data_IF_193052567339
#
_entry.id   IF_193052567339
#
_cell.length_a   1.000
_cell.length_b   1.000
_cell.length_c   1.000
_cell.angle_alpha   90.00
_cell.angle_beta   90.00
_cell.angle_gamma   90.00
#
_symmetry.space_group_name_H-M   'P 1'
#
loop_
_entity.id
_entity.type
_entity.pdbx_description
1 polymer ?
#
# COMPACT_ATOMS: atom_id res chain seq x y z
N UNK A 1 11.22 -7.80 20.39
CA UNK A 1 10.56 -6.86 19.39
C UNK A 1 11.23 -7.50 17.85
N UNK A 2 10.18 -6.76 17.20
CA UNK A 2 10.77 -7.02 15.70
C UNK A 2 10.32 -5.51 14.93
N UNK A 3 11.08 -5.44 13.85
CA UNK A 3 10.85 -4.54 12.87
C UNK A 3 9.12 -4.01 12.88
N UNK A 4 9.07 -2.35 12.29
CA UNK A 4 7.91 -2.39 11.73
C UNK A 4 6.21 -2.11 13.22
N UNK A 5 6.83 -2.36 14.48
CA UNK A 5 6.01 -2.50 15.81
C UNK A 5 5.29 -4.35 15.60
N UNK A 6 6.28 -5.16 15.65
CA UNK A 6 6.01 -6.16 16.17
C UNK A 6 6.69 -6.51 17.26
N UNK A 7 5.67 -7.16 18.13
CA UNK A 7 6.29 -7.08 19.65
C UNK A 7 5.48 -8.84 20.44
N UNK A 8 6.25 -9.64 20.49
CA UNK A 8 5.98 -10.57 21.36
C UNK A 8 6.51 -10.44 22.65
N UNK A 9 5.45 -10.21 23.96
CA UNK A 9 5.70 -9.83 25.24
C UNK A 9 4.94 -10.62 26.05
N UNK A 10 5.65 -11.35 26.85
CA UNK A 10 5.78 -12.17 28.11
C UNK A 10 5.58 -11.73 29.41
N UNK A 11 4.25 -11.81 30.11
CA UNK A 11 4.00 -11.36 31.27
C UNK A 11 4.20 -12.35 32.53
N UNK A 12 5.01 -12.59 32.95
CA UNK A 12 5.29 -14.13 33.97
C UNK A 12 3.93 -13.65 34.50
N UNK A 13 3.65 -12.33 35.54
CA UNK A 13 2.88 -11.76 36.65
C UNK A 13 1.43 -12.13 36.50
N UNK A 14 1.14 -12.57 35.09
CA UNK A 14 -0.60 -12.95 34.32
C UNK A 14 -0.68 -14.75 33.85
N UNK A 15 1.05 -14.88 33.76
CA UNK A 15 0.84 -16.15 32.78
C UNK A 15 0.02 -15.57 31.51
N UNK A 16 0.60 -14.71 30.81
CA UNK A 16 0.14 -14.42 29.67
C UNK A 16 1.09 -14.03 28.37
N UNK A 17 0.72 -14.23 27.11
CA UNK A 17 1.79 -13.29 26.16
C UNK A 17 0.87 -12.75 25.46
N UNK A 18 1.21 -11.60 24.95
CA UNK A 18 0.51 -10.89 24.02
C UNK A 18 1.87 -11.01 23.28
N UNK A 19 1.19 -11.05 21.65
CA UNK A 19 1.51 -11.09 20.50
C UNK A 19 0.67 -9.87 19.71
N UNK A 20 1.40 -9.06 19.06
CA UNK A 20 1.11 -8.18 17.96
C UNK A 20 1.75 -7.63 16.86
N UNK A 21 1.28 -7.72 15.45
CA UNK A 21 1.74 -7.99 13.92
C UNK A 21 1.27 -6.48 13.97
N UNK A 22 2.14 -5.74 13.38
CA UNK A 22 2.22 -4.26 13.25
C UNK A 22 2.81 -4.53 11.47
N UNK A 23 2.17 -3.41 10.78
CA UNK A 23 3.22 -2.75 9.81
C UNK A 23 3.17 -1.02 9.94
N UNK A 24 3.98 -0.74 10.86
CA UNK A 24 4.37 0.58 11.08
C UNK A 24 5.32 0.79 10.24
N UNK A 25 5.04 2.50 10.10
CA UNK A 25 5.78 3.14 9.16
C UNK A 25 7.05 3.12 9.68
N UNK A 26 7.17 3.01 11.00
CA UNK A 26 8.26 3.18 11.46
C UNK A 26 9.26 1.77 12.29
N UNK A 27 10.22 1.88 12.08
CA UNK A 27 11.24 0.80 11.99
C UNK A 27 10.99 0.42 13.55
N UNK A 28 11.35 1.36 14.48
CA UNK A 28 11.24 0.54 15.66
C UNK A 28 10.57 1.86 16.60
N UNK A 29 10.13 2.45 16.47
CA UNK A 29 9.32 3.84 16.86
C UNK A 29 8.59 2.71 18.01
N UNK A 30 8.92 3.73 19.19
CA UNK A 30 8.17 2.95 20.60
C UNK A 30 6.36 3.58 19.88
N UNK A 31 5.43 2.43 19.82
CA UNK A 31 4.52 2.66 19.46
C UNK A 31 3.50 2.84 20.83
N UNK A 32 2.42 3.39 20.51
CA UNK A 32 0.89 3.59 21.54
C UNK A 32 0.85 2.25 22.03
N UNK A 33 0.66 1.05 20.92
CA UNK A 33 0.72 -0.32 21.33
C UNK A 33 1.01 -1.11 22.84
N UNK A 34 2.31 -0.48 23.52
CA UNK A 34 2.75 -0.88 24.62
C UNK A 34 2.00 -0.23 26.02
N UNK A 35 1.62 1.06 24.88
CA UNK A 35 1.14 1.63 26.06
C UNK A 35 -0.68 0.88 26.04
N UNK A 36 -1.18 1.11 24.75
CA UNK A 36 -2.73 0.35 24.82
C UNK A 36 -2.58 -1.29 25.72
N UNK A 37 -1.11 -1.93 25.71
CA UNK A 37 -1.41 -3.66 25.94
C UNK A 37 -1.13 -3.13 28.22
N UNK A 38 -0.40 -2.08 28.42
CA UNK A 38 -0.57 -1.71 29.68
C UNK A 38 -1.89 -1.88 30.44
N UNK A 39 -2.61 -0.65 29.44
CA UNK A 39 -3.70 -0.04 30.05
C UNK A 39 -5.06 -1.83 29.53
N UNK A 40 -4.77 -2.68 29.25
CA UNK A 40 -5.59 -4.22 29.17
C UNK A 40 -5.23 -4.94 30.31
N UNK A 41 -4.02 -5.09 30.58
CA UNK A 41 -3.36 -5.69 31.29
C UNK A 41 -3.81 -4.99 33.15
N UNK A 42 -3.86 -3.85 33.14
CA UNK A 42 -4.89 -3.21 34.26
C UNK A 42 -5.88 -3.63 34.44
N UNK A 43 -6.83 -3.94 33.71
CA UNK A 43 -8.19 -4.58 34.12
C UNK A 43 -7.98 -5.89 33.75
N UNK A 44 -7.13 -7.20 34.15
CA UNK A 44 -6.75 -8.04 34.21
C UNK A 44 -7.13 -8.53 35.71
N UNK A 45 -7.42 -9.88 36.33
CA UNK A 45 -7.89 -10.58 37.28
C UNK A 45 -7.33 -11.63 37.14
N UNK A 46 -6.92 -11.98 38.81
CA UNK A 46 -6.67 -13.52 38.98
C UNK A 46 -7.41 -14.04 39.37
N UNK A 47 -9.30 -13.77 39.07
CA UNK A 47 -10.03 -14.80 39.18
C UNK A 47 -11.06 -14.13 38.26
N UNK A 48 -11.38 -15.66 38.05
CA UNK A 48 -12.71 -15.44 36.52
C UNK A 48 -13.45 -14.27 36.52
N UNK A 49 -13.70 -13.80 35.84
CA UNK A 49 -14.87 -12.48 35.43
C UNK A 49 -16.10 -12.80 35.11
N UNK A 50 -17.31 -12.79 36.01
CA UNK A 50 -18.40 -12.83 35.72
C UNK A 50 -18.73 -12.63 34.25
N UNK A 51 -19.44 -13.15 34.11
CA UNK A 51 -19.90 -12.97 32.40
C UNK A 51 -20.78 -11.67 32.37
N UNK A 52 -20.80 -10.92 31.62
CA UNK A 52 -21.25 -9.74 31.10
C UNK A 52 -21.85 -9.67 29.88
N UNK A 53 -23.05 -9.99 29.53
CA UNK A 53 -23.62 -10.17 28.11
C UNK A 53 -23.61 -8.59 27.68
N UNK A 54 -24.35 -7.71 28.49
CA UNK A 54 -24.21 -6.83 27.86
C UNK A 54 -23.02 -5.92 26.92
N UNK A 55 -22.22 -5.69 27.79
CA UNK A 55 -20.73 -5.50 27.69
C UNK A 55 -20.38 -6.59 26.21
N UNK A 56 -20.13 -7.98 26.36
CA UNK A 56 -19.80 -8.54 25.17
C UNK A 56 -20.67 -8.43 24.00
N UNK A 57 -21.64 -7.93 24.19
CA UNK A 57 -23.01 -7.75 22.68
C UNK A 57 -22.47 -6.28 22.32
N UNK A 58 -22.13 -5.34 23.14
CA UNK A 58 -21.50 -4.23 22.73
C UNK A 58 -20.32 -4.11 22.38
N UNK A 59 -19.41 -4.80 22.42
CA UNK A 59 -18.21 -5.31 21.78
C UNK A 59 -18.19 -5.94 20.30
N UNK A 60 -19.49 -6.47 20.50
CA UNK A 60 -19.44 -7.52 19.11
C UNK A 60 -20.29 -6.14 18.08
N UNK A 61 -20.86 -5.97 18.56
CA UNK A 61 -21.45 -4.64 17.71
C UNK A 61 -20.73 -3.77 17.32
N UNK A 62 -19.35 -3.37 18.36
CA UNK A 62 -18.73 -2.60 17.69
C UNK A 62 -17.30 -3.06 16.72
N UNK A 63 -17.24 -4.45 16.97
CA UNK A 63 -16.40 -4.99 16.32
C UNK A 63 -16.93 -5.12 14.67
N UNK A 64 -17.99 -5.68 14.47
CA UNK A 64 -18.91 -5.66 13.51
C UNK A 64 -18.97 -4.05 12.47
N UNK A 65 -18.72 -2.82 12.97
CA UNK A 65 -18.48 -1.85 12.61
C UNK A 65 -17.46 -1.44 11.89
N UNK A 66 -16.61 -1.87 12.52
CA UNK A 66 -15.27 -1.75 12.36
C UNK A 66 -15.10 -2.52 10.84
N UNK A 67 -14.70 -0.63 9.95
CA UNK A 67 -13.97 -1.23 8.78
C UNK A 67 -13.24 -0.71 8.70
N UNK A 68 -11.85 -1.70 7.83
CA UNK A 68 -10.78 -1.35 7.66
C UNK A 68 -10.95 -0.46 6.69
N UNK A 69 -10.53 1.46 6.91
CA UNK A 69 -10.67 2.10 5.78
C UNK A 69 -9.06 2.91 6.04
N UNK A 70 -8.47 2.54 4.84
CA UNK A 70 -6.89 3.00 4.91
C UNK A 70 -6.92 4.33 4.10
N UNK A 71 -8.31 5.23 4.90
CA UNK A 71 -8.41 6.46 3.77
C UNK A 71 -7.43 7.46 4.11
N UNK A 72 -6.80 8.67 3.29
CA UNK A 72 -6.22 10.13 3.38
C UNK A 72 -7.65 10.68 2.82
N UNK A 73 -8.65 11.20 3.38
CA UNK A 73 -10.19 11.63 2.33
C UNK A 73 -9.24 12.78 1.54
N UNK A 74 -9.18 12.51 0.22
CA UNK A 74 -8.88 13.16 -1.14
C UNK A 74 -10.19 14.20 -1.33
N UNK A 75 -9.90 15.48 -1.31
CA UNK A 75 -10.76 16.24 -2.02
C UNK A 75 -11.35 15.91 -3.22
N UNK A 76 -12.41 15.81 -3.54
CA UNK A 76 -13.44 15.63 -4.74
C UNK A 76 -13.23 13.82 -5.22
N UNK A 77 -12.96 13.16 -4.55
CA UNK A 77 -12.57 12.06 -4.74
C UNK A 77 -13.64 11.09 -4.34
N UNK A 78 -14.60 10.25 -4.31
CA UNK A 78 -15.49 9.41 -3.73
C UNK A 78 -15.94 8.57 -3.94
N UNK A 79 -16.72 7.52 -3.90
CA UNK A 79 -17.83 6.34 -4.59
C UNK A 79 -18.92 6.29 -4.55
N UNK A 80 -19.13 7.91 -5.08
CA UNK A 80 -20.64 7.94 -6.21
C UNK A 80 -20.83 7.10 -6.97
N UNK A 81 -21.81 5.92 -7.30
CA UNK A 81 -22.34 5.16 -8.17
C UNK A 81 -22.82 6.24 -9.76
N UNK A 82 -22.79 6.98 -9.41
CA UNK A 82 -23.66 7.76 -10.79
C UNK A 82 -22.29 8.29 -11.68
N UNK A 83 -21.43 8.45 -10.61
CA UNK A 83 -19.57 9.09 -11.69
C UNK A 83 -19.12 7.66 -12.00
N UNK A 84 -19.21 6.86 -10.96
CA UNK A 84 -18.38 5.34 -11.21
C UNK A 84 -19.44 4.62 -12.81
N UNK A 85 -20.56 4.89 -12.86
CA UNK A 85 -21.45 4.50 -13.93
C UNK A 85 -20.74 5.27 -15.04
N UNK A 86 -20.39 6.41 -15.25
CA UNK A 86 -19.87 7.23 -16.20
C UNK A 86 -18.73 6.83 -16.57
N UNK A 87 -17.73 6.42 -15.48
CA UNK A 87 -16.49 6.03 -15.81
C UNK A 87 -16.42 4.65 -16.22
N UNK A 88 -17.42 3.97 -16.06
CA UNK A 88 -17.34 2.43 -16.72
C UNK A 88 -17.36 2.60 -18.35
N UNK A 89 -18.29 3.39 -18.19
CA UNK A 89 -18.95 2.99 -19.86
C UNK A 89 -17.51 4.11 -20.43
N UNK A 90 -17.20 5.16 -19.91
CA UNK A 90 -16.19 6.44 -21.16
C UNK A 90 -14.71 4.90 -20.60
N UNK A 91 -14.44 3.92 -19.94
CA UNK A 91 -13.26 3.33 -20.05
C UNK A 91 -13.30 1.88 -20.23
N UNK A 92 -14.49 1.45 -20.41
CA UNK A 92 -14.31 -0.54 -20.97
C UNK A 92 -13.93 -0.12 -22.29
N UNK A 93 -13.41 -1.80 -22.49
CA UNK A 93 -12.05 -2.10 -23.33
C UNK A 93 -11.14 -1.15 -23.95
N UNK A 94 -10.96 0.09 -23.14
CA UNK A 94 -9.85 0.93 -23.42
C UNK A 94 -8.91 0.47 -23.02
N UNK A 95 -7.46 0.77 -23.46
CA UNK A 95 -5.74 0.29 -23.43
C UNK A 95 -5.15 1.59 -23.84
N UNK A 96 -4.10 1.99 -22.98
CA UNK A 96 -2.96 2.87 -22.56
C UNK A 96 -2.03 2.02 -22.87
N UNK A 97 -1.10 2.44 -23.54
CA UNK A 97 0.33 2.46 -23.47
C UNK A 97 1.17 3.44 -22.97
N UNK A 98 1.93 3.11 -21.65
CA UNK A 98 2.90 3.99 -20.93
C UNK A 98 4.00 4.63 -21.71
N UNK A 99 4.40 5.50 -21.25
CA UNK A 99 5.66 6.44 -21.91
C UNK A 99 6.34 5.99 -20.39
N UNK A 100 7.75 5.99 -20.38
CA UNK A 100 9.15 6.23 -18.99
C UNK A 100 8.18 5.33 -18.25
N UNK A 101 8.08 4.13 -18.15
CA UNK A 101 7.61 3.40 -17.32
C UNK A 101 8.09 2.85 -16.05
N UNK A 102 8.31 3.39 -14.60
CA UNK A 102 8.80 3.25 -14.07
C UNK A 102 7.67 2.75 -12.55
N UNK A 103 6.53 2.94 -12.98
CA UNK A 103 5.38 2.78 -12.15
C UNK A 103 5.27 1.42 -12.35
N UNK A 104 5.46 0.75 -11.07
CA UNK A 104 5.38 -0.51 -10.88
C UNK A 104 3.98 -0.86 -9.94
N UNK A 105 3.57 -1.74 -10.57
CA UNK A 105 1.99 -2.77 -9.15
C UNK A 105 2.94 -2.90 -7.77
N UNK A 106 4.23 -3.11 -7.50
CA UNK A 106 4.55 -3.73 -6.32
C UNK A 106 5.44 -2.69 -5.66
N UNK A 107 5.36 -2.38 -4.37
CA UNK A 107 6.11 -1.50 -3.61
C UNK A 107 7.34 -1.83 -3.73
N UNK A 108 8.02 -1.06 -3.98
CA UNK A 108 9.64 -0.99 -3.38
C UNK A 108 10.17 -1.78 -2.42
N UNK A 109 9.54 -1.75 -1.22
CA UNK A 109 10.27 -2.55 -0.07
C UNK A 109 10.10 -3.81 -0.61
N UNK A 110 8.82 -4.62 -1.11
CA UNK A 110 8.54 -5.39 -1.59
C UNK A 110 9.39 -6.37 -2.31
N UNK A 111 9.66 -5.38 -3.28
CA UNK A 111 11.05 -5.27 -4.79
C UNK A 111 12.02 -5.83 -4.05
N UNK A 112 12.66 -5.22 -3.48
CA UNK A 112 13.80 -4.92 -2.43
C UNK A 112 13.95 -6.40 -1.17
N UNK A 113 13.04 -6.93 -0.88
CA UNK A 113 12.81 -8.33 0.12
C UNK A 113 13.01 -9.46 -0.79
N UNK A 114 11.59 -9.48 -1.84
CA UNK A 114 12.34 -10.80 -3.18
C UNK A 114 13.45 -9.90 -3.81
N UNK A 115 14.27 -9.45 -3.90
CA UNK A 115 15.50 -9.25 -4.97
C UNK A 115 14.83 -9.07 -6.52
N UNK A 116 13.50 -8.79 -6.23
CA UNK A 116 12.75 -8.98 -7.83
C UNK A 116 12.19 -7.50 -8.17
N UNK A 117 13.21 -6.87 -9.08
CA UNK A 117 12.98 -5.65 -9.72
C UNK A 117 12.18 -5.51 -11.06
N UNK A 118 11.15 -4.64 -10.79
CA UNK A 118 10.00 -4.40 -12.65
C UNK A 118 11.00 -3.05 -13.09
N UNK A 119 10.61 -3.43 -14.24
CA UNK A 119 10.77 -2.26 -15.34
C UNK A 119 9.49 -1.80 -15.33
N UNK A 120 8.51 -1.30 -14.42
CA UNK A 120 7.32 -0.25 -14.38
C UNK A 120 6.12 -1.37 -15.43
N UNK A 121 5.12 -1.01 -15.29
CA UNK A 121 3.75 -1.07 -15.93
C UNK A 121 4.51 -0.32 -17.77
N UNK A 122 3.74 -1.50 -18.68
CA UNK A 122 3.77 -1.38 -20.18
C UNK A 122 2.50 -0.93 -20.62
N UNK A 123 1.46 -1.54 -20.35
CA UNK A 123 -0.03 -1.04 -20.60
C UNK A 123 -0.82 -1.34 -19.47
N UNK A 124 -1.65 -0.40 -19.52
CA UNK A 124 -2.97 -0.56 -18.47
C UNK A 124 -4.30 -0.71 -18.82
N UNK A 125 -5.04 -2.06 -19.45
CA UNK A 125 -5.91 -2.04 -19.61
C UNK A 125 -7.32 -2.01 -18.95
N UNK A 126 -8.60 -1.40 -19.34
CA UNK A 126 -9.83 -1.11 -18.72
C UNK A 126 -10.87 -2.40 -19.50
N UNK A 127 -11.84 -3.25 -18.36
CA UNK A 127 -12.75 -3.80 -18.79
C UNK A 127 -14.13 -3.63 -17.57
N UNK A 128 -14.69 -3.38 -18.62
CA UNK A 128 -16.47 -3.74 -17.31
C UNK A 128 -16.50 -5.00 -16.63
N UNK A 129 -17.04 -4.91 -15.64
CA UNK A 129 -17.52 -6.18 -14.92
C UNK A 129 -18.17 -6.43 -14.13
N UNK A 130 -19.49 -7.19 -13.71
CA UNK A 130 -20.70 -7.34 -13.52
C UNK A 130 -20.89 -6.24 -11.87
N UNK A 131 -20.12 -6.14 -11.22
CA UNK A 131 -20.42 -5.27 -10.10
C UNK A 131 -19.20 -4.16 -10.25
N UNK A 132 -18.44 -4.20 -11.40
CA UNK A 132 -17.25 -3.32 -11.53
C UNK A 132 -16.91 -2.85 -12.07
N UNK A 133 -15.26 -2.70 -12.23
CA UNK A 133 -14.26 -2.56 -13.39
C UNK A 133 -12.60 -2.92 -12.81
N UNK A 134 -12.55 -3.85 -13.80
CA UNK A 134 -11.24 -4.30 -14.02
C UNK A 134 -10.51 -3.53 -14.48
N UNK A 135 -8.96 -3.15 -13.64
CA UNK A 135 -8.02 -2.94 -14.37
C UNK A 135 -6.72 -3.88 -14.50
N UNK A 136 -6.12 -4.02 -15.49
CA UNK A 136 -5.39 -4.55 -15.95
C UNK A 136 -4.11 -3.97 -15.98
N UNK A 137 -3.24 -4.43 -16.01
CA UNK A 137 -1.56 -3.76 -15.69
C UNK A 137 -0.65 -4.80 -16.61
N UNK A 138 0.10 -4.77 -17.32
CA UNK A 138 1.46 -5.71 -18.25
C UNK A 138 2.14 -4.85 -17.56
N UNK A 139 3.36 -5.74 -17.14
CA UNK A 139 4.64 -5.53 -16.42
C UNK A 139 5.49 -6.43 -16.87
N UNK A 140 6.71 -5.91 -17.79
CA UNK A 140 6.98 -7.02 -18.15
C UNK A 140 6.42 -8.33 -19.07
N UNK A 141 6.41 -9.49 -18.45
CA UNK A 141 5.72 -10.63 -19.31
C UNK A 141 4.63 -11.29 -18.16
N UNK A 142 4.42 -10.69 -17.16
CA UNK A 142 3.14 -10.93 -15.91
C UNK A 142 2.01 -9.80 -16.26
N UNK A 143 0.68 -10.66 -16.25
CA UNK A 143 -0.48 -9.88 -15.77
C UNK A 143 -1.40 -9.68 -14.68
N UNK A 144 -1.49 -8.44 -14.01
CA UNK A 144 -1.81 -8.72 -13.03
C UNK A 144 -3.09 -7.93 -12.91
N UNK A 145 -4.81 -8.03 -12.37
CA UNK A 145 -5.62 -7.50 -12.67
C UNK A 145 -6.23 -6.72 -11.26
N UNK A 146 -6.30 -5.78 -10.70
CA UNK A 146 -7.27 -5.27 -9.66
C UNK A 146 -8.80 -5.16 -10.07
N UNK A 147 -9.62 -5.36 -9.29
CA UNK A 147 -11.12 -5.40 -9.33
C UNK A 147 -11.47 -3.89 -8.83
N UNK A 148 -12.23 -3.00 -8.82
CA UNK A 148 -12.81 -1.80 -8.03
C UNK A 148 -14.29 -2.46 -8.06
N UNK A 149 -15.07 -2.19 -6.60
CA UNK A 149 -16.76 -2.74 -6.79
C UNK A 149 -17.18 -1.40 -6.92
N UNK A 150 -18.10 -1.14 -7.22
CA UNK A 150 -18.88 0.26 -7.14
C UNK A 150 -19.09 0.79 -6.35
N UNK A 151 -19.53 -0.36 -5.28
CA UNK A 151 -19.94 -0.14 -3.87
C UNK A 151 -18.99 0.15 -2.93
N UNK A 152 -17.18 0.70 -3.66
CA UNK A 152 -16.51 1.04 -2.62
C UNK A 152 -16.02 0.28 -1.73
N UNK A 153 -16.11 -1.51 -1.75
CA UNK A 153 -15.99 -2.14 -0.74
C UNK A 153 -14.37 -2.29 -1.68
N UNK A 154 -13.97 -3.50 -0.31
CA UNK A 154 -12.36 -4.28 -0.77
C UNK A 154 -12.94 -5.05 -1.61
N UNK A 155 -12.12 -5.52 -2.42
CA UNK A 155 -11.68 -6.89 -3.57
C UNK A 155 -10.49 -7.60 -3.99
N UNK A 156 -10.35 -8.92 -3.30
CA UNK A 156 -8.97 -9.23 -3.01
C UNK A 156 -9.06 -10.01 -4.80
N UNK A 157 -7.61 -10.01 -4.69
CA UNK A 157 -6.83 -10.65 -6.24
C UNK A 157 -5.76 -11.37 -6.13
N UNK A 158 -5.20 -12.02 -6.63
CA UNK A 158 -3.40 -12.56 -6.75
C UNK A 158 -3.09 -11.72 -7.97
N UNK A 159 -1.86 -11.42 -7.17
CA UNK A 159 -0.54 -10.61 -8.35
C UNK A 159 0.25 -11.83 -8.19
N UNK A 160 1.01 -11.73 -9.53
CA UNK A 160 1.92 -12.54 -9.43
C UNK A 160 3.15 -11.62 -9.90
N UNK A 161 4.31 -11.85 -9.78
CA UNK A 161 5.75 -11.64 -9.34
C UNK A 161 6.79 -12.60 -9.74
N UNK A 162 7.43 -12.98 -11.07
CA UNK A 162 8.67 -13.58 -10.93
C UNK A 162 7.70 -15.12 -10.30
N UNK A 163 6.75 -15.37 -11.31
CA UNK A 163 6.44 -17.09 -10.21
C UNK A 163 5.62 -17.06 -8.96
N UNK A 164 6.04 -15.76 -8.41
CA UNK A 164 5.43 -15.49 -6.61
C UNK A 164 4.11 -15.22 -6.63
N UNK A 165 3.53 -15.78 -5.53
CA UNK A 165 1.81 -15.27 -5.86
C UNK A 165 1.91 -14.28 -4.32
N UNK A 166 1.42 -13.25 -4.50
CA UNK A 166 1.06 -12.43 -3.78
C UNK A 166 -0.50 -11.79 -3.81
N UNK A 167 -1.10 -12.45 -2.04
CA UNK A 167 -2.85 -11.77 -2.06
C UNK A 167 -2.45 -10.37 -1.75
N UNK A 168 -3.51 -9.20 -2.76
CA UNK A 168 -3.91 -8.15 -2.36
C UNK A 168 -5.49 -8.19 -2.41
N UNK A 169 -5.26 -6.76 -1.40
CA UNK A 169 -6.71 -6.06 -1.52
C UNK A 169 -6.89 -4.99 -1.77
N UNK A 170 -7.81 -4.53 -2.65
CA UNK A 170 -7.89 -3.47 -3.35
C UNK A 170 -9.35 -2.78 -3.24
N UNK A 171 -9.30 -1.24 -3.17
CA UNK A 171 -10.46 -0.36 -3.11
C UNK A 171 -9.94 0.70 -3.85
N UNK A 172 -10.82 1.28 -4.85
CA UNK A 172 -11.05 2.56 -5.44
C UNK A 172 -11.85 3.61 -4.64
N UNK A 173 -11.58 4.71 -5.02
CA UNK A 173 -11.99 5.54 -5.08
C UNK A 173 -11.86 6.84 -6.04
N UNK A 174 -13.10 7.36 -7.00
CA UNK A 174 -13.00 7.72 -8.38
C UNK A 174 -14.06 9.57 -8.07
N UNK A 175 -13.66 10.20 -9.25
CA UNK A 175 -14.23 11.07 -9.88
C UNK A 175 -14.36 11.55 -11.31
N UNK A 176 -15.66 11.56 -11.79
CA UNK A 176 -15.79 11.39 -13.44
C UNK A 176 -16.22 13.29 -13.81
N UNK A 177 -15.70 13.59 -14.64
CA UNK A 177 -15.93 14.68 -15.36
C UNK A 177 -16.49 14.53 -16.58
N UNK A 178 -16.58 15.66 -17.92
CA UNK A 178 -17.52 15.22 -19.31
C UNK A 178 -15.91 14.10 -19.77
N UNK A 179 -15.21 14.65 -19.67
CA UNK A 179 -14.22 13.52 -20.85
C UNK A 179 -13.11 13.28 -20.23
N UNK A 180 -13.15 13.15 -18.50
CA UNK A 180 -12.08 12.89 -17.75
C UNK A 180 -12.91 12.12 -16.62
N UNK A 181 -11.83 10.81 -16.51
CA UNK A 181 -11.94 10.14 -14.96
C UNK A 181 -10.57 10.03 -14.42
N UNK A 182 -10.61 10.46 -12.90
CA UNK A 182 -9.80 10.30 -12.39
C UNK A 182 -10.43 8.84 -11.00
N UNK A 183 -8.99 7.56 -11.41
CA UNK A 183 -9.46 6.34 -10.33
C UNK A 183 -8.02 6.42 -9.11
N UNK A 184 -8.04 6.34 -7.65
CA UNK A 184 -7.16 6.31 -7.38
C UNK A 184 -7.65 4.80 -6.58
N UNK A 185 -6.70 3.75 -6.77
CA UNK A 185 -6.47 2.24 -5.76
C UNK A 185 -5.45 2.19 -4.96
N UNK A 186 -6.27 2.01 -3.78
CA UNK A 186 -5.43 1.39 -2.68
C UNK A 186 -5.44 0.26 -2.80
N UNK A 187 -4.10 -0.30 -3.23
CA UNK A 187 -3.80 -1.66 -2.98
C UNK A 187 -2.96 -2.31 -1.98
N UNK A 188 -3.47 -3.32 -1.04
CA UNK A 188 -2.93 -3.55 0.27
C UNK A 188 -2.40 -5.04 0.11
N UNK A 189 -1.10 -4.88 0.45
CA UNK A 189 -0.64 -6.65 0.01
C UNK A 189 -1.11 -7.43 1.56
N UNK A 190 -1.58 -8.25 1.26
CA UNK A 190 -2.17 -8.87 2.60
C UNK A 190 -1.28 -9.59 3.27
N UNK A 191 -0.06 -10.01 3.34
CA UNK A 191 1.18 -10.52 3.82
C UNK A 191 2.31 -9.36 4.35
N UNK A 192 2.38 -8.20 4.00
CA UNK A 192 3.43 -6.93 4.06
C UNK A 192 2.58 -5.94 4.20
N UNK A 193 3.00 -5.24 4.90
CA UNK A 193 2.56 -3.83 5.30
C UNK A 193 2.30 -2.91 4.77
N UNK A 194 2.25 -3.08 3.04
CA UNK A 194 2.98 -2.55 1.67
C UNK A 194 1.65 -2.26 1.55
N UNK A 195 1.46 -0.66 1.16
CA UNK A 195 0.26 -0.83 -0.07
C UNK A 195 0.63 0.52 -0.95
N UNK A 196 0.06 0.21 -2.07
CA UNK A 196 0.38 0.97 -3.55
C UNK A 196 -0.70 1.83 -3.67
N UNK A 197 -0.44 2.62 -3.67
CA UNK A 197 -1.46 4.05 -4.23
C UNK A 197 -0.99 3.96 -5.81
N UNK A 198 -2.54 4.07 -6.50
CA UNK A 198 -2.20 4.71 -7.70
C UNK A 198 -3.27 5.08 -8.08
N UNK A 199 -2.92 6.69 -8.74
CA UNK A 199 -3.61 7.16 -9.11
C UNK A 199 -3.67 7.24 -10.67
N UNK A 200 -4.56 7.15 -11.43
CA UNK A 200 -5.44 7.08 -13.00
C UNK A 200 -6.26 8.23 -13.49
N UNK A 201 -5.48 9.16 -14.16
CA UNK A 201 -6.13 10.55 -14.62
C UNK A 201 -6.23 10.40 -15.62
N UNK A 202 -7.31 10.23 -16.54
CA UNK A 202 -7.95 9.77 -18.24
C UNK A 202 -7.79 11.12 -18.71
N UNK A 203 -7.84 11.69 -19.65
CA UNK A 203 -8.39 12.83 -20.04
C UNK A 203 -8.18 12.47 -22.02
N UNK A 204 -9.57 12.35 -22.32
CA UNK A 204 -9.68 11.98 -23.91
C UNK A 204 -8.60 10.70 -24.27
N UNK A 205 -7.88 10.50 -24.67
CA UNK A 205 -7.10 9.58 -25.61
C UNK A 205 -5.51 9.74 -24.48
N UNK A 206 -5.79 9.97 -23.62
CA UNK A 206 -4.36 10.23 -22.82
C UNK A 206 -4.30 9.88 -21.33
N UNK A 207 -3.29 8.99 -20.93
CA UNK A 207 -3.20 8.64 -19.51
C UNK A 207 -2.17 9.68 -18.53
N UNK A 208 -2.34 9.57 -17.60
CA UNK A 208 -1.53 9.83 -16.62
C UNK A 208 -1.68 9.06 -15.10
N UNK A 209 -1.00 7.97 -15.14
CA UNK A 209 -0.59 7.04 -13.70
C UNK A 209 0.46 7.77 -12.75
N UNK A 210 0.54 7.98 -11.92
CA UNK A 210 1.02 8.69 -10.38
C UNK A 210 0.79 7.57 -9.69
N UNK A 211 2.20 6.79 -9.00
CA UNK A 211 2.13 5.81 -7.91
C UNK A 211 3.01 6.28 -7.16
N UNK A 212 2.32 6.07 -5.52
CA UNK A 212 3.14 6.19 -4.41
C UNK A 212 2.96 5.09 -3.70
N UNK A 213 3.25 4.67 -2.31
CA UNK A 213 3.32 3.55 -1.57
C UNK A 213 3.26 3.82 -0.12
N UNK A 214 2.96 2.88 0.21
CA UNK A 214 2.84 3.40 2.57
C UNK A 214 4.14 1.90 2.24
N UNK A 215 4.65 2.22 3.35
CA UNK A 215 5.92 3.39 3.81
C UNK A 215 6.10 4.08 2.51
N UNK A 216 5.61 5.68 2.72
CA UNK A 216 6.78 6.40 2.16
C UNK A 216 7.64 6.56 1.36
N UNK A 217 8.45 6.90 0.12
CA UNK A 217 9.66 6.65 -0.07
C UNK A 217 10.89 7.68 0.58
N UNK A 218 10.01 8.37 1.69
CA UNK A 218 10.95 9.06 2.55
C UNK A 218 11.02 8.36 3.85
N UNK A 219 9.76 7.80 4.11
CA UNK A 219 9.84 6.61 5.13
C UNK A 219 10.59 5.66 5.25
N UNK A 220 10.88 5.26 4.04
CA UNK A 220 11.28 3.62 3.46
C UNK A 220 13.32 4.27 3.66
N UNK A 221 13.27 5.69 2.55
CA UNK A 221 14.95 5.88 3.30
C UNK A 221 15.01 6.04 4.34
N UNK A 222 14.45 6.70 5.36
CA UNK A 222 14.33 6.81 7.00
C UNK A 222 14.76 5.77 7.55
N UNK A 223 13.83 4.62 7.19
CA UNK A 223 13.89 3.10 7.70
C UNK A 223 15.08 2.54 7.09
N UNK A 224 16.07 2.87 6.13
CA UNK A 224 16.89 2.56 5.72
C UNK A 224 18.07 2.53 6.36
N UNK A 225 18.28 3.97 6.49
CA UNK A 225 19.42 5.09 7.47
C UNK A 225 19.39 4.31 8.72
N UNK A 226 18.45 4.10 9.44
CA UNK A 226 18.05 3.40 10.37
C UNK A 226 18.41 2.06 11.11
N UNK A 227 18.10 1.36 10.12
CA UNK A 227 18.36 -0.16 9.66
C UNK A 227 20.20 0.11 9.58
N UNK A 228 20.49 0.63 8.68
CA UNK A 228 22.27 0.87 8.69
C UNK A 228 23.01 1.61 9.34
N UNK A 229 22.21 2.09 10.51
CA UNK A 229 22.74 2.92 11.87
C UNK A 229 22.64 2.09 13.07
N UNK A 230 22.08 0.67 13.15
CA UNK A 230 21.97 -0.36 13.68
C UNK A 230 22.63 -1.53 13.70
N UNK A 231 23.53 -1.60 12.30
CA UNK A 231 24.33 -2.89 12.02
C UNK A 231 26.18 -1.94 12.03
N UNK A 232 26.30 -2.31 13.27
CA UNK A 232 27.72 -1.87 14.26
C UNK A 232 28.12 -0.67 13.85
N UNK A 233 28.50 0.45 14.32
CA UNK A 233 28.80 1.35 14.94
C UNK A 233 30.25 1.63 14.09
N UNK A 234 31.00 0.80 13.47
CA UNK A 234 32.22 0.70 12.81
C UNK A 234 32.10 0.45 11.22
N UNK A 235 31.34 -0.29 10.87
CA UNK A 235 30.69 -1.09 9.80
C UNK A 235 30.12 0.46 9.00
N UNK A 236 28.97 1.31 9.36
CA UNK A 236 28.32 2.49 9.43
C UNK A 236 29.46 3.96 9.22
N UNK A 237 30.00 3.92 10.29
CA UNK A 237 31.12 4.56 10.49
C UNK A 237 32.39 4.54 9.29
N UNK A 238 32.54 3.64 8.39
CA UNK A 238 33.04 3.16 7.32
C UNK A 238 32.49 3.55 5.77
N UNK A 239 30.76 2.82 5.97
CA UNK A 239 30.15 3.80 4.71
C UNK A 239 29.64 4.82 5.02
N UNK A 240 29.02 5.67 5.68
CA UNK A 240 28.63 6.83 5.62
C UNK A 240 29.91 7.82 4.81
N UNK A 241 31.06 7.76 5.66
CA UNK A 241 31.81 8.46 5.37
C UNK A 241 32.49 8.20 3.67
N UNK A 242 32.49 7.09 3.37
CA UNK A 242 32.65 5.97 2.03
C UNK A 242 31.25 7.40 0.85
N UNK A 243 30.22 7.15 1.59
CA UNK A 243 28.82 7.39 0.46
C UNK A 243 29.14 9.26 0.58
N UNK A 244 29.30 9.66 2.00
CA UNK A 244 29.54 11.09 1.63
C UNK A 244 30.48 11.73 0.71
N UNK A 245 31.67 10.74 0.73
CA UNK A 245 32.65 11.28 -0.40
C UNK A 245 32.66 10.97 -2.12
N UNK A 246 31.61 10.03 -2.09
CA UNK A 246 31.23 9.86 -3.42
C UNK A 246 30.26 11.41 -4.27
N UNK A 247 31.05 12.18 -4.88
CA UNK A 247 30.80 13.23 -5.61
C UNK A 247 29.23 12.87 -5.87
N UNK A 248 27.98 13.88 -5.39
CA UNK A 248 26.72 13.61 -6.20
C UNK A 248 26.39 13.05 -5.08
N UNK A 249 26.35 12.17 -3.78
CA UNK A 249 25.54 11.06 -2.82
C UNK A 249 25.03 12.12 -1.82
N UNK A 250 24.53 12.60 -2.07
CA UNK A 250 23.95 13.31 -0.53
C UNK A 250 22.42 12.77 -0.15
N UNK A 251 22.02 12.99 1.45
CA UNK A 251 20.76 12.44 1.50
C UNK A 251 19.72 12.69 0.59
N UNK A 252 19.45 13.97 -0.19
CA UNK A 252 18.35 14.04 -0.81
C UNK A 252 18.64 13.63 -2.30
N UNK A 253 19.47 13.13 -2.70
CA UNK A 253 20.14 11.88 -3.72
C UNK A 253 19.61 11.12 -4.02
N UNK A 254 19.95 10.47 -2.76
CA UNK A 254 19.23 9.31 -2.51
C UNK A 254 18.01 9.43 -2.50
N UNK A 255 17.41 10.01 -1.57
CA UNK A 255 15.78 10.13 -1.41
C UNK A 255 15.36 10.27 -3.28
N UNK A 256 15.43 11.68 -3.80
CA UNK A 256 15.34 10.94 -5.13
C UNK A 256 15.51 10.27 -5.90
N UNK A 257 16.30 9.07 -6.23
CA UNK A 257 16.49 8.18 -6.84
C UNK A 257 15.42 6.79 -5.51
N UNK A 258 15.31 7.03 -4.71
CA UNK A 258 14.11 6.00 -4.11
C UNK A 258 12.74 6.78 -4.39
N UNK A 259 12.65 7.73 -4.77
CA UNK A 259 11.53 8.75 -5.08
C UNK A 259 10.75 8.51 -6.57
N UNK A 260 12.04 8.21 -7.49
CA UNK A 260 11.68 7.91 -8.84
C UNK A 260 10.79 6.59 -9.11
N UNK A 261 11.67 5.55 -8.29
CA UNK A 261 10.96 4.14 -8.08
C UNK A 261 10.08 3.64 -7.30
N UNK A 262 9.69 4.73 -5.81
CA UNK A 262 8.51 4.13 -5.37
C UNK A 262 7.10 5.43 -5.84
N UNK A 263 7.83 6.67 -5.73
CA UNK A 263 6.48 7.67 -6.54
C UNK A 263 6.92 7.71 -7.96
N UNK A 264 6.98 7.29 -9.21
CA UNK A 264 7.07 7.66 -10.29
C UNK A 264 5.80 8.18 -10.58
N UNK A 265 5.86 8.59 -12.06
CA UNK A 265 4.78 9.78 -12.73
C UNK A 265 5.31 9.13 -14.18
N UNK A 266 4.23 8.06 -14.33
CA UNK A 266 4.09 7.84 -16.41
C UNK A 266 2.79 8.39 -17.13
N UNK A 267 3.12 8.50 -18.05
CA UNK A 267 2.19 9.02 -19.03
C UNK A 267 2.29 8.29 -20.07
N UNK A 268 0.85 8.11 -20.66
CA UNK A 268 0.35 7.09 -21.65
C UNK A 268 -0.76 7.82 -22.52
N UNK A 269 -0.73 6.85 -23.66
CA UNK A 269 -1.90 6.89 -25.33
C UNK A 269 -2.60 5.96 -25.23
N UNK A 270 -3.67 5.84 -25.40
CA UNK A 270 -4.67 5.33 -25.73
C UNK A 270 -4.43 4.48 -26.77
N UNK A 271 -4.55 3.31 -27.18
CA UNK A 271 -3.96 1.79 -28.51
C UNK A 271 -5.44 2.06 -29.01
N UNK A 272 -5.68 2.18 -30.18
CA UNK A 272 -6.46 1.91 -31.01
C UNK A 272 -6.01 0.45 -31.70
N UNK A 273 -7.12 -0.83 -31.60
CA UNK A 273 -6.94 -1.91 -31.80
C UNK A 273 -7.24 -1.91 -33.51
N UNK A 274 -6.58 -1.83 -34.66
CA UNK A 274 -6.99 -1.84 -35.92
C UNK A 274 -7.35 -3.23 -36.07
#
# INVERSE_FOLDING_TARGET
>A
NGAFGQYAVIFPQYDAVAIIYSGSTHLFAKTSLMQLLDSCFWACSDRELAPYPPGYDSLKAYLAKLVFSPEPERKGLGTDKIAFNKIRSLLDGREFRLFDNYGSLFPQPLQNVHGCYSKGADIIRFSSTEKGLAVTFYEQCERNTVYIDMDGGFTDSVFIMKEEQHLVSTRGIWSAGENEACITLFTSFLETPDTRIIELRILNESIEAVFDETPTAEGATKMLLELVGLVDDNSMKRLLPAMKHVPGMSESTITDIVKKYAAPRSFGREIHLH
#
